data_IF_196387749176
#
_entry.id   IF_196387749176
#
_cell.length_a   1.000
_cell.length_b   1.000
_cell.length_c   1.000
_cell.angle_alpha   90.00
_cell.angle_beta   90.00
_cell.angle_gamma   90.00
#
_symmetry.space_group_name_H-M   'P 1'
#
loop_
_entity.id
_entity.type
_entity.pdbx_description
1 polymer ?
#
# COMPACT_ATOMS: atom_id res chain seq x y z
N UNK A 1 -1.34 35.29 -7.07
CA UNK A 1 -1.76 34.04 -8.96
C UNK A 1 -3.00 33.43 -8.59
N UNK A 2 -3.85 33.64 -8.85
CA UNK A 2 -4.91 32.85 -8.76
C UNK A 2 -5.53 31.00 -9.05
N UNK A 3 -5.97 31.23 -8.52
CA UNK A 3 -6.72 29.56 -8.60
C UNK A 3 -8.14 29.73 -8.54
N UNK A 4 -8.56 29.33 -9.34
CA UNK A 4 -10.31 29.02 -9.72
C UNK A 4 -10.83 27.97 -8.91
N UNK A 5 -11.43 27.48 -7.79
CA UNK A 5 -12.99 26.85 -7.92
C UNK A 5 -14.41 26.58 -7.68
N UNK A 6 -15.29 26.95 -7.59
CA UNK A 6 -16.50 27.07 -7.16
C UNK A 6 -16.89 28.51 -7.40
N UNK A 7 -17.41 28.62 -8.21
CA UNK A 7 -18.69 29.51 -8.96
C UNK A 7 -18.85 31.18 -8.13
N UNK A 8 -18.01 31.31 -6.85
CA UNK A 8 -18.34 32.83 -6.70
C UNK A 8 -17.20 33.79 -5.79
N UNK A 9 -16.81 34.92 -6.23
CA UNK A 9 -15.63 35.26 -6.05
C UNK A 9 -16.11 35.85 -4.65
N UNK A 10 -15.12 35.96 -3.83
CA UNK A 10 -14.77 36.45 -2.59
C UNK A 10 -13.39 36.73 -2.36
N UNK A 11 -13.32 38.01 -2.47
CA UNK A 11 -12.30 38.36 -1.96
C UNK A 11 -11.71 38.48 -0.68
N UNK A 12 -11.13 37.95 -0.31
CA UNK A 12 -10.61 38.00 1.27
C UNK A 12 -9.22 38.41 1.48
N UNK A 13 -8.56 39.39 2.07
CA UNK A 13 -7.93 40.33 2.21
C UNK A 13 -7.74 40.43 3.67
N UNK A 14 -6.94 39.51 4.28
CA UNK A 14 -5.83 39.68 5.41
C UNK A 14 -5.08 38.84 5.60
N UNK A 15 -4.35 39.06 6.25
CA UNK A 15 -2.78 38.79 6.45
C UNK A 15 -2.44 37.71 7.58
N UNK A 16 -3.48 37.43 8.48
CA UNK A 16 -3.33 36.76 9.72
C UNK A 16 -4.49 35.24 9.18
N UNK A 17 -3.85 34.52 8.76
CA UNK A 17 -4.48 33.52 8.89
C UNK A 17 -3.23 32.11 9.02
N UNK A 18 -2.26 32.27 9.82
CA UNK A 18 -1.31 31.36 10.26
C UNK A 18 -1.42 30.26 11.19
N UNK A 19 -2.30 29.54 11.47
CA UNK A 19 -2.30 28.40 12.68
C UNK A 19 -3.63 27.90 12.46
N UNK A 20 -3.78 26.23 11.86
CA UNK A 20 -3.93 25.19 12.16
C UNK A 20 -3.84 24.54 10.96
N UNK A 21 -2.97 23.38 11.25
CA UNK A 21 -2.52 22.69 9.95
C UNK A 21 -3.79 21.50 10.15
N UNK A 22 -4.60 21.74 9.31
CA UNK A 22 -5.62 20.93 8.71
C UNK A 22 -4.97 19.89 7.82
N UNK A 23 -4.38 18.93 8.30
CA UNK A 23 -3.79 17.81 7.81
C UNK A 23 -5.12 16.84 7.03
N UNK A 24 -5.31 17.96 5.66
CA UNK A 24 -6.04 16.99 5.02
C UNK A 24 -5.64 15.67 4.32
N UNK A 25 -5.30 14.61 4.66
CA UNK A 25 -4.97 13.46 4.25
C UNK A 25 -5.23 13.36 2.66
N UNK A 26 -4.63 14.12 2.07
CA UNK A 26 -4.85 13.85 0.54
C UNK A 26 -4.93 12.40 0.30
N UNK A 27 -5.51 11.88 -0.10
CA UNK A 27 -5.24 10.38 -1.29
C UNK A 27 -4.05 10.56 -1.35
N UNK A 28 -3.04 9.59 -1.60
CA UNK A 28 -1.77 9.34 -1.93
C UNK A 28 -1.93 9.54 -3.55
N UNK A 29 -1.35 10.34 -4.38
CA UNK A 29 -1.36 10.35 -5.88
C UNK A 29 -0.93 8.97 -6.40
N UNK A 30 -2.14 8.29 -7.44
CA UNK A 30 -1.66 7.62 -8.14
C UNK A 30 -0.71 7.96 -9.20
N UNK A 31 0.59 7.71 -8.61
CA UNK A 31 1.72 7.32 -9.73
C UNK A 31 2.54 6.34 -9.08
N UNK A 32 3.18 5.75 -10.62
CA UNK A 32 4.57 5.06 -9.92
C UNK A 32 5.37 5.39 -8.71
N UNK A 33 6.07 4.20 -8.15
CA UNK A 33 7.06 4.94 -7.21
C UNK A 33 8.78 5.51 -8.35
N UNK A 34 9.27 6.42 -7.55
CA UNK A 34 10.77 7.33 -8.24
C UNK A 34 11.58 5.94 -7.58
N UNK A 35 12.84 6.31 -8.31
CA UNK A 35 13.94 5.57 -7.96
C UNK A 35 14.47 5.55 -6.89
N UNK A 36 14.50 7.20 -6.44
CA UNK A 36 14.24 7.33 -4.49
C UNK A 36 13.56 6.52 -4.00
N UNK A 37 12.15 6.42 -4.05
CA UNK A 37 10.78 5.89 -3.10
C UNK A 37 11.36 4.60 -3.40
N UNK A 38 11.70 3.88 -4.56
CA UNK A 38 12.39 2.47 -4.00
C UNK A 38 13.37 2.14 -3.15
N UNK A 39 14.11 2.70 -3.64
CA UNK A 39 15.49 2.37 -2.48
C UNK A 39 15.17 2.90 -0.61
N UNK A 40 14.47 3.49 -0.43
CA UNK A 40 13.95 3.51 0.39
C UNK A 40 12.86 2.49 1.06
N UNK A 41 11.81 2.53 0.28
CA UNK A 41 10.04 2.53 0.99
C UNK A 41 10.40 0.62 0.23
N UNK A 42 11.33 0.59 -0.36
CA UNK A 42 10.99 -0.74 -0.93
C UNK A 42 12.20 -2.28 -0.24
N UNK A 43 13.68 -1.21 0.17
CA UNK A 43 14.59 -1.91 0.58
C UNK A 43 14.32 -2.83 1.27
N UNK A 44 13.22 -2.38 2.67
CA UNK A 44 13.16 -2.63 3.97
C UNK A 44 12.29 -4.25 3.21
N UNK A 45 11.50 -4.30 2.59
CA UNK A 45 10.61 -4.88 1.97
C UNK A 45 11.20 -6.33 1.70
N UNK A 46 12.24 -6.16 0.83
CA UNK A 46 13.43 -7.00 0.09
C UNK A 46 14.14 -7.79 1.70
N UNK A 47 14.74 -6.86 2.18
CA UNK A 47 14.79 -6.98 3.69
C UNK A 47 14.34 -8.33 4.31
N UNK A 48 12.90 -8.18 4.26
CA UNK A 48 11.62 -8.68 4.99
C UNK A 48 11.31 -9.99 3.54
N UNK A 49 12.27 -10.14 2.62
CA UNK A 49 11.77 -11.53 2.29
C UNK A 49 10.73 -11.05 0.99
N UNK A 50 10.65 -9.86 0.67
CA UNK A 50 9.94 -10.05 -1.00
C UNK A 50 10.85 -9.52 -1.62
N UNK A 51 10.47 -10.56 -2.97
CA UNK A 51 11.26 -9.91 -4.54
C UNK A 51 10.61 -9.16 -5.08
N UNK A 52 11.35 -8.41 -6.64
CA UNK A 52 10.82 -8.14 -7.36
C UNK A 52 10.87 -9.11 -8.29
N UNK A 53 9.93 -8.93 -9.44
CA UNK A 53 9.16 -10.02 -10.35
C UNK A 53 10.29 -9.58 -11.21
N UNK A 54 10.50 -10.57 -12.51
CA UNK A 54 11.89 -10.14 -13.54
C UNK A 54 10.73 -10.00 -14.47
N UNK A 55 10.18 -9.76 -14.75
CA UNK A 55 8.71 -9.57 -16.32
C UNK A 55 7.63 -8.27 -15.66
N UNK A 56 7.77 -8.21 -14.65
CA UNK A 56 6.55 -7.24 -14.28
C UNK A 56 7.01 -6.75 -12.88
N UNK A 57 6.70 -5.02 -13.61
CA UNK A 57 7.04 -3.88 -11.75
C UNK A 57 5.64 -4.44 -11.07
N UNK A 58 6.24 -5.52 -10.16
CA UNK A 58 5.66 -5.82 -9.05
C UNK A 58 6.58 -6.33 -7.99
N UNK A 59 6.11 -6.13 -6.89
CA UNK A 59 6.79 -7.18 -5.67
C UNK A 59 5.72 -8.38 -5.20
N UNK A 60 6.58 -9.57 -5.03
CA UNK A 60 6.31 -10.80 -4.34
C UNK A 60 6.57 -11.61 -3.43
N UNK A 61 5.96 -12.42 -2.39
CA UNK A 61 6.38 -12.69 -1.62
C UNK A 61 5.42 -14.38 -1.35
N UNK A 62 6.09 -15.17 -0.81
CA UNK A 62 5.48 -16.24 -0.08
C UNK A 62 5.31 -16.37 1.54
N UNK A 63 4.25 -16.90 1.88
CA UNK A 63 3.66 -16.51 3.34
C UNK A 63 3.19 -18.22 3.57
N UNK A 64 4.21 -18.92 4.85
CA UNK A 64 3.97 -20.08 5.14
C UNK A 64 3.19 -20.62 6.60
N UNK A 65 2.38 -21.32 6.71
CA UNK A 65 1.11 -20.76 7.83
C UNK A 65 1.50 -22.20 8.84
N UNK A 66 0.85 -23.03 9.61
CA UNK A 66 0.39 -24.30 10.22
C UNK A 66 -0.19 -25.12 9.62
N UNK A 67 -1.32 -24.51 8.99
CA UNK A 67 -2.48 -24.89 8.20
C UNK A 67 -3.33 -23.78 7.18
N UNK A 68 -4.50 -24.74 6.97
CA UNK A 68 -5.22 -23.52 6.33
C UNK A 68 -6.17 -22.71 6.94
N UNK A 69 -6.52 -23.02 8.18
CA UNK A 69 -7.49 -21.76 9.11
C UNK A 69 -6.23 -20.47 9.21
N UNK A 70 -5.11 -20.98 9.53
CA UNK A 70 -4.26 -19.83 10.13
C UNK A 70 -4.30 -18.62 8.64
N UNK A 71 -3.80 -19.64 7.37
CA UNK A 71 -3.86 -19.07 6.41
C UNK A 71 -4.93 -18.27 6.04
N UNK A 72 -6.57 -18.74 5.95
CA UNK A 72 -7.58 -18.13 5.68
C UNK A 72 -7.94 -16.96 6.75
N UNK A 73 -6.99 -16.43 7.50
CA UNK A 73 -7.61 -16.03 9.13
C UNK A 73 -6.65 -14.82 8.81
N UNK A 74 -5.24 -15.19 8.04
CA UNK A 74 -4.29 -14.12 7.34
C UNK A 74 -4.56 -13.53 6.47
N UNK A 75 -5.33 -13.66 5.60
CA UNK A 75 -6.00 -13.60 4.23
C UNK A 75 -7.28 -12.28 4.44
N UNK A 76 -7.99 -12.83 5.50
CA UNK A 76 -9.24 -12.38 5.88
C UNK A 76 -9.03 -10.68 6.14
N UNK A 77 -7.81 -10.96 7.33
CA UNK A 77 -7.48 -9.76 7.64
C UNK A 77 -6.75 -8.77 6.24
N UNK A 78 -6.33 -8.91 5.32
CA UNK A 78 -6.34 -8.11 4.10
C UNK A 78 -6.87 -7.78 3.57
N UNK A 79 -8.20 -9.10 3.32
CA UNK A 79 -9.38 -8.21 2.49
C UNK A 79 -10.07 -7.51 2.86
N UNK A 80 -10.09 -7.13 4.61
CA UNK A 80 -10.34 -5.92 5.62
C UNK A 80 -9.76 -4.74 4.99
N UNK A 81 -8.50 -4.98 4.79
CA UNK A 81 -7.39 -3.60 4.95
C UNK A 81 -7.52 -3.33 3.38
N UNK A 82 -7.40 -4.08 2.24
CA UNK A 82 -7.53 -4.03 0.78
C UNK A 82 -9.20 -3.36 0.65
N UNK A 83 -9.91 -3.50 1.39
CA UNK A 83 -11.22 -2.72 1.24
C UNK A 83 -11.26 -1.29 1.60
N UNK A 84 -10.33 -1.07 2.96
CA UNK A 84 -10.16 0.08 3.55
C UNK A 84 -9.43 0.87 2.19
N UNK A 85 -8.38 0.44 1.38
CA UNK A 85 -7.55 1.01 0.70
C UNK A 85 -7.97 1.43 -0.47
N UNK A 86 -8.90 0.52 -0.94
CA UNK A 86 -9.25 0.43 -2.78
C UNK A 86 -7.83 -0.05 -3.38
N UNK A 87 -7.54 -1.04 -2.62
CA UNK A 87 -6.03 -1.35 -3.00
C UNK A 87 -6.32 -2.75 -3.23
N UNK A 88 -6.35 -3.88 -3.74
CA UNK A 88 -6.54 -5.53 -3.77
C UNK A 88 -5.16 -5.91 -4.22
N UNK A 89 -4.74 -7.01 -3.22
CA UNK A 89 -3.38 -8.36 -3.61
C UNK A 89 -4.07 -9.02 -5.08
N UNK A 90 -3.07 -9.58 -5.58
CA UNK A 90 -3.42 -10.70 -6.69
C UNK A 90 -2.52 -11.89 -5.62
N UNK A 91 -3.64 -12.89 -5.34
CA UNK A 91 -2.70 -13.90 -4.70
C UNK A 91 -3.27 -15.60 -5.22
N UNK A 92 -2.35 -16.00 -4.58
CA UNK A 92 -2.95 -17.74 -4.63
C UNK A 92 -2.62 -18.53 -3.68
N UNK A 93 -3.72 -19.07 -2.98
CA UNK A 93 -3.70 -20.06 -1.82
C UNK A 93 -3.80 -21.69 -2.05
N UNK A 94 -2.82 -22.65 -1.62
CA UNK A 94 -3.13 -23.80 -1.71
C UNK A 94 -3.00 -24.32 -0.07
N UNK A 95 -3.62 -24.96 0.30
CA UNK A 95 -3.71 -25.01 1.84
C UNK A 95 -2.98 -23.83 2.75
N UNK A 96 -1.99 -24.58 3.41
CA UNK A 96 -1.07 -23.55 4.38
C UNK A 96 -0.11 -22.30 3.48
N UNK A 97 -0.16 -22.72 2.43
CA UNK A 97 0.51 -21.32 1.30
C UNK A 97 -0.23 -20.55 1.14
N UNK A 98 0.67 -19.40 1.12
CA UNK A 98 -0.36 -18.01 0.53
C UNK A 98 0.68 -17.49 -0.18
N UNK A 99 0.70 -16.65 -1.55
CA UNK A 99 1.60 -16.45 -2.57
C UNK A 99 1.07 -15.12 -2.73
N UNK A 100 1.33 -14.02 -2.75
CA UNK A 100 1.05 -12.53 -2.82
C UNK A 100 1.95 -12.29 -3.62
N UNK A 101 1.50 -11.25 -4.78
CA UNK A 101 1.56 -10.48 -5.89
C UNK A 101 1.35 -9.07 -5.59
N UNK A 102 1.97 -7.72 -5.60
CA UNK A 102 1.38 -6.62 -5.34
C UNK A 102 1.89 -6.09 -6.54
N UNK A 103 0.76 -4.99 -7.25
CA UNK A 103 1.47 -4.19 -8.27
C UNK A 103 -0.18 -3.05 -8.07
N UNK A 104 0.14 -1.39 -8.76
CA UNK A 104 -0.89 -0.84 -9.08
C UNK A 104 -0.95 -0.87 -11.08
N UNK A 105 -2.46 -1.70 -11.07
CA UNK A 105 -2.95 -1.38 -12.76
C UNK A 105 -3.05 -0.18 -13.21
N UNK A 106 -3.76 0.62 -12.42
CA UNK A 106 -4.01 2.02 -13.16
C UNK A 106 -2.69 3.19 -13.47
N UNK A 107 -1.40 2.54 -12.96
CA UNK A 107 -0.28 3.10 -13.23
C UNK A 107 0.23 2.26 -13.57
N UNK A 108 0.30 0.98 -13.76
CA UNK A 108 1.17 -0.12 -14.48
C UNK A 108 2.07 -0.19 -14.38
N UNK A 109 2.75 -0.28 -12.70
CA UNK A 109 3.34 -0.57 -11.72
C UNK A 109 3.27 -0.63 -10.51
N UNK A 110 4.51 -0.48 -9.23
CA UNK A 110 4.12 -0.11 -8.11
C UNK A 110 4.32 1.20 -8.07
N UNK A 111 3.29 1.32 -6.54
CA UNK A 111 2.79 2.60 -6.11
C UNK A 111 3.40 2.47 -4.58
N UNK A 112 2.82 3.54 -3.87
CA UNK A 112 2.95 3.92 -2.74
C UNK A 112 1.38 2.75 -1.76
N UNK A 113 0.73 2.83 -2.75
CA UNK A 113 -0.25 1.71 -2.23
C UNK A 113 0.33 -0.20 -2.07
N UNK A 114 0.93 -0.49 -2.99
CA UNK A 114 1.47 -1.35 -3.03
C UNK A 114 2.14 -1.75 -1.30
N UNK A 115 3.22 -0.71 -1.29
CA UNK A 115 3.99 -0.45 -0.13
C UNK A 115 3.38 -0.46 1.20
N UNK A 116 2.65 0.36 1.25
CA UNK A 116 1.29 0.38 2.36
C UNK A 116 1.07 -1.00 2.87
N UNK A 117 0.17 -1.31 1.91
CA UNK A 117 -0.38 -2.59 1.60
C UNK A 117 0.85 -4.03 1.98
N UNK A 118 1.72 -3.97 1.01
CA UNK A 118 2.96 -4.76 2.33
C UNK A 118 3.36 -4.57 3.36
N UNK A 119 3.50 -3.56 3.99
CA UNK A 119 3.84 -3.03 5.29
C UNK A 119 2.71 -3.67 6.12
N UNK A 120 1.60 -3.45 5.86
CA UNK A 120 0.25 -4.32 6.58
C UNK A 120 0.33 -5.90 6.35
N UNK A 121 0.73 -5.92 5.57
CA UNK A 121 0.74 -7.65 5.47
C UNK A 121 1.92 -8.24 6.14
N UNK A 122 3.22 -7.39 6.42
CA UNK A 122 3.97 -8.19 7.43
C UNK A 122 3.27 -7.86 8.98
N UNK A 123 2.89 -6.67 8.77
CA UNK A 123 2.48 -6.87 10.19
C UNK A 123 1.26 -7.98 10.75
N UNK A 124 0.40 -8.14 9.92
CA UNK A 124 -1.01 -9.26 9.83
C UNK A 124 -0.09 -11.07 9.66
N UNK A 125 1.11 -10.77 9.36
CA UNK A 125 2.18 -11.83 9.80
C UNK A 125 2.71 -12.33 10.78
N UNK A 126 2.89 -11.50 11.45
CA UNK A 126 4.20 -11.16 12.83
C UNK A 126 3.17 -12.48 13.79
N UNK A 127 2.27 -12.51 13.80
CA UNK A 127 1.69 -13.20 14.99
C UNK A 127 1.95 -15.08 14.24
N UNK A 128 1.91 -15.14 13.37
CA UNK A 128 2.45 -16.37 12.65
C UNK A 128 3.92 -16.61 12.97
N UNK A 129 5.02 -15.96 12.84
CA UNK A 129 6.30 -16.02 13.22
C UNK A 129 6.81 -17.15 14.14
N UNK A 130 6.13 -16.82 15.33
CA UNK A 130 6.55 -17.27 16.87
C UNK A 130 5.78 -18.54 17.27
N UNK A 131 5.85 -19.42 16.30
CA UNK A 131 5.46 -20.63 16.54
C UNK A 131 6.40 -22.10 16.26
#
# INVERSE_FOLDING_TARGET
MLFLVAGRRVQITSPLFNRISFRWKMASPKMKLTEEDRSTKVSPLLNAGWSMLENRDAIYKEFLFKNFNEAFGFMSRISMQAEKMDHHPEWFNVYNKVQITLSSHDVSGLSDRDVRLANFIEKAFEPFKVK
#
